data_IF_577416267751
#
_entry.id   IF_577416267751
#
_cell.length_a   1.000
_cell.length_b   1.000
_cell.length_c   1.000
_cell.angle_alpha   90.00
_cell.angle_beta   90.00
_cell.angle_gamma   90.00
#
_symmetry.space_group_name_H-M   'P 1'
#
loop_
_entity.id
_entity.type
_entity.pdbx_description
1 polymer ?
#
# COMPACT_ATOMS: atom_id res chain seq x y z
N UNK A 1 -2.11 15.12 7.88
CA UNK A 1 -2.33 13.95 6.66
C UNK A 1 -3.26 13.09 7.41
N UNK A 2 -3.68 12.34 6.02
CA UNK A 2 -5.15 11.54 5.92
C UNK A 2 -4.06 10.16 6.06
N UNK A 3 -4.65 9.48 7.40
CA UNK A 3 -4.52 8.33 7.80
C UNK A 3 -6.14 7.98 7.09
N UNK A 4 -5.13 6.62 6.01
CA UNK A 4 -6.58 5.95 5.40
C UNK A 4 -6.69 4.37 5.86
N UNK A 5 -7.89 4.12 5.85
CA UNK A 5 -8.04 2.68 6.04
C UNK A 5 -7.46 2.07 5.20
N UNK A 6 -7.06 0.42 5.06
CA UNK A 6 -6.60 -0.24 3.84
C UNK A 6 -7.44 -0.19 3.15
N UNK A 7 -8.89 -0.01 3.40
CA UNK A 7 -9.82 -0.12 2.16
C UNK A 7 -10.00 1.11 1.24
N UNK A 8 -9.42 2.21 1.64
CA UNK A 8 -9.49 3.72 0.91
C UNK A 8 -7.91 3.41 0.17
N UNK A 9 -6.87 3.35 0.84
CA UNK A 9 -5.72 3.39 0.31
C UNK A 9 -5.14 2.02 -0.96
N UNK A 10 -6.67 1.37 -0.53
CA UNK A 10 -6.25 0.12 -1.90
C UNK A 10 -7.40 1.30 -2.80
N UNK A 11 -7.98 1.84 -2.86
CA UNK A 11 -9.02 2.65 -3.52
C UNK A 11 -7.86 4.09 -4.34
N UNK A 12 -7.38 4.19 -3.54
CA UNK A 12 -6.52 5.78 -3.72
C UNK A 12 -4.95 5.32 -4.57
N UNK A 13 -4.71 4.13 -4.13
CA UNK A 13 -3.30 4.11 -5.11
C UNK A 13 -4.12 2.90 -6.39
N UNK A 14 -4.88 2.69 -7.00
CA UNK A 14 -5.88 2.25 -7.76
C UNK A 14 -5.57 0.77 -7.71
N UNK A 15 -5.64 -0.34 -6.27
CA UNK A 15 -4.95 -1.63 -6.68
C UNK A 15 -6.70 -2.24 -6.71
N UNK A 16 -7.11 -2.91 -7.64
CA UNK A 16 -8.31 -4.00 -7.92
C UNK A 16 -8.96 -4.67 -6.58
N UNK A 17 -7.36 -5.23 -5.68
CA UNK A 17 -7.96 -6.08 -4.69
C UNK A 17 -7.24 -5.62 -2.99
N UNK A 18 -8.14 -5.33 -2.21
CA UNK A 18 -7.44 -5.05 -0.64
C UNK A 18 -6.20 -6.46 -0.60
N UNK A 19 -7.02 -7.47 -0.96
CA UNK A 19 -5.88 -8.59 -0.73
C UNK A 19 -4.72 -8.25 -0.63
N UNK A 20 -4.39 -7.76 -1.94
CA UNK A 20 -2.61 -7.32 -1.97
C UNK A 20 -1.86 -6.80 -0.56
N UNK A 21 -2.66 -5.46 -0.21
CA UNK A 21 -2.46 -4.51 0.76
C UNK A 21 -2.39 -5.93 2.01
N UNK A 22 -3.53 -6.27 2.27
CA UNK A 22 -3.46 -7.65 3.42
C UNK A 22 -2.20 -8.58 3.21
N UNK A 23 -1.71 -9.16 2.02
CA UNK A 23 -0.34 -9.98 2.17
C UNK A 23 0.84 -8.93 2.26
N UNK A 24 1.44 -8.19 1.26
CA UNK A 24 1.74 -7.27 2.09
C UNK A 24 2.55 -7.01 3.56
N UNK A 25 1.49 -6.48 4.12
CA UNK A 25 1.00 -6.24 5.55
C UNK A 25 1.35 -7.82 6.31
N UNK A 26 0.93 -8.90 5.71
CA UNK A 26 0.96 -10.02 6.27
C UNK A 26 2.68 -10.04 6.90
N UNK A 27 2.95 -10.25 5.46
CA UNK A 27 4.61 -10.27 5.18
C UNK A 27 5.53 -8.84 6.00
N UNK A 28 5.31 -8.19 6.42
CA UNK A 28 5.79 -7.49 7.29
C UNK A 28 6.14 -6.31 6.55
N UNK A 29 5.96 -5.69 5.60
CA UNK A 29 6.68 -4.78 4.78
C UNK A 29 5.99 -3.14 5.07
N UNK A 30 5.02 -3.39 5.59
CA UNK A 30 3.60 -2.33 6.04
C UNK A 30 3.94 -1.94 7.45
N UNK A 31 4.63 -2.33 8.49
CA UNK A 31 5.37 -1.56 9.68
C UNK A 31 5.18 -0.19 10.31
N UNK A 32 6.56 0.26 9.12
CA UNK A 32 6.47 1.79 8.70
C UNK A 32 5.73 2.38 8.48
N UNK A 33 4.47 1.84 8.07
CA UNK A 33 2.89 2.91 7.04
C UNK A 33 1.65 2.15 8.29
N UNK A 34 2.07 1.80 8.91
CA UNK A 34 0.83 1.16 10.14
C UNK A 34 1.09 2.34 11.31
N UNK A 35 -0.60 2.88 11.48
CA UNK A 35 -0.44 3.69 12.19
C UNK A 35 -1.72 3.28 13.25
N UNK A 36 -1.62 2.78 14.64
CA UNK A 36 -2.99 2.46 15.05
C UNK A 36 -3.63 3.96 15.70
N UNK A 37 -4.96 4.07 15.47
CA UNK A 37 -5.68 5.27 16.00
C UNK A 37 -7.14 5.02 17.02
N UNK A 38 -7.10 5.08 18.02
CA UNK A 38 -8.09 4.42 18.54
C UNK A 38 -8.61 3.17 18.76
N UNK A 39 -7.62 2.21 18.54
CA UNK A 39 -7.62 0.78 18.10
C UNK A 39 -8.07 0.51 17.20
N UNK A 40 -8.09 1.05 16.08
CA UNK A 40 -8.36 1.07 14.38
C UNK A 40 -7.01 1.06 13.67
N UNK A 41 -6.37 0.65 12.77
CA UNK A 41 -5.15 0.23 12.11
C UNK A 41 -5.43 1.25 10.86
N UNK A 42 -4.76 2.00 10.71
CA UNK A 42 -4.70 2.92 9.53
C UNK A 42 -3.43 2.96 8.74
N UNK A 43 -2.93 3.04 7.34
CA UNK A 43 -2.16 3.51 6.46
C UNK A 43 -1.56 5.25 6.55
N UNK A 44 -0.20 5.13 6.45
CA UNK A 44 0.13 6.44 6.63
C UNK A 44 0.73 6.53 4.95
N UNK A 45 0.23 7.35 4.20
CA UNK A 45 0.26 7.94 2.89
C UNK A 45 1.84 8.00 2.62
N UNK A 46 1.98 9.18 3.25
CA UNK A 46 3.38 10.24 3.32
C UNK A 46 3.90 10.03 5.11
N UNK A 47 4.33 8.62 5.63
CA UNK A 47 5.07 8.93 6.51
C UNK A 47 6.56 9.79 6.48
N UNK A 48 6.80 10.13 7.54
CA UNK A 48 8.01 11.50 8.10
C UNK A 48 9.53 10.45 7.84
N UNK A 49 9.89 10.56 6.98
CA UNK A 49 11.29 9.64 7.19
C UNK A 49 11.25 8.73 6.10
N UNK A 50 10.24 8.27 5.58
CA UNK A 50 9.88 7.36 4.90
C UNK A 50 9.54 7.73 2.92
N UNK A 51 9.71 7.00 1.99
CA UNK A 51 8.91 7.19 0.91
C UNK A 51 7.74 6.43 0.29
N UNK A 52 6.61 7.87 -0.22
CA UNK A 52 5.37 7.61 0.16
C UNK A 52 5.14 6.24 -0.04
N UNK A 53 4.06 5.53 0.46
CA UNK A 53 3.40 4.42 0.76
C UNK A 53 3.40 3.80 -0.49
N UNK A 54 2.68 4.56 -1.83
CA UNK A 54 2.79 4.41 -3.21
C UNK A 54 4.12 3.52 -3.73
N UNK A 55 4.60 4.37 -3.87
CA UNK A 55 6.69 4.38 -4.14
C UNK A 55 7.07 2.85 -3.45
N UNK A 56 6.54 2.93 -2.24
CA UNK A 56 7.49 1.53 -1.06
C UNK A 56 6.39 0.45 -2.24
N UNK A 57 5.30 0.13 -2.44
CA UNK A 57 4.67 -0.52 -2.90
C UNK A 57 4.84 -0.94 -4.25
N UNK A 58 5.06 0.31 -5.11
CA UNK A 58 5.12 -0.64 -6.18
C UNK A 58 6.60 -1.02 -6.39
N UNK A 59 7.85 -0.30 -5.38
CA UNK A 59 9.12 -1.13 -5.28
C UNK A 59 9.32 -2.85 -4.77
N UNK A 60 8.39 -3.14 -3.85
CA UNK A 60 7.80 -4.67 -3.32
C UNK A 60 6.71 -5.25 -4.46
N UNK A 61 6.36 -4.33 -5.10
CA UNK A 61 5.57 -5.77 -6.37
C UNK A 61 6.44 -5.53 -7.05
N UNK A 62 7.23 -4.88 -7.47
CA UNK A 62 8.33 -5.11 -8.53
C UNK A 62 9.34 -6.50 -8.33
N UNK A 63 9.39 -6.36 -7.46
CA UNK A 63 10.26 -7.88 -6.91
C UNK A 63 9.69 -8.87 -6.54
N UNK A 64 8.47 -9.23 -5.95
CA UNK A 64 7.73 -10.04 -5.30
C UNK A 64 7.60 -11.13 -6.81
N UNK A 65 8.52 -12.65 -6.27
CA UNK A 65 8.01 -13.57 -7.28
C UNK A 65 6.49 -14.45 -7.93
N UNK A 66 5.65 -13.68 -6.20
CA UNK A 66 4.35 -14.61 -6.24
C UNK A 66 3.27 -13.42 -6.34
N UNK A 67 3.58 -12.15 -6.89
CA UNK A 67 2.06 -11.47 -7.54
C UNK A 67 1.58 -11.34 -8.78
N UNK A 68 0.62 -11.54 -8.60
CA UNK A 68 -0.36 -11.43 -10.07
C UNK A 68 -0.45 -9.70 -10.18
N UNK A 69 0.36 -10.18 -11.90
CA UNK A 69 1.30 -8.77 -12.53
C UNK A 69 -0.31 -7.79 -12.28
N UNK A 70 -0.09 -6.80 -11.87
CA UNK A 70 -0.47 -5.27 -11.78
C UNK A 70 -1.00 -5.23 -13.25
N UNK A 71 -2.23 -5.11 -13.49
CA UNK A 71 -2.82 -4.75 -14.84
C UNK A 71 -2.67 -3.02 -15.03
N UNK A 72 -1.75 -3.07 -15.65
CA UNK A 72 -0.39 -2.03 -15.56
C UNK A 72 -1.42 -1.42 -17.17
N UNK A 73 -2.76 -1.02 -16.88
CA UNK A 73 -2.88 0.13 -17.90
C UNK A 73 -2.10 1.55 -17.82
N UNK A 74 -1.14 1.79 -18.06
CA UNK A 74 -0.40 2.66 -18.28
C UNK A 74 -1.20 3.65 -19.85
N UNK A 75 -2.36 4.01 -20.34
CA UNK A 75 -2.67 4.65 -20.51
C UNK A 75 -3.08 6.50 -20.20
N UNK A 76 -1.66 7.22 -20.09
CA UNK A 76 -1.62 8.52 -20.39
C UNK A 76 -0.78 9.13 -20.29
N UNK A 77 -0.25 8.83 -21.89
CA UNK A 77 1.48 10.04 -21.65
C UNK A 77 0.32 11.55 -22.35
#
# INVERSE_FOLDING_TARGET
MPFCTFSETARILGYSSRSTLYKVRKDGWLKHYEVSIQGKKYLDLHPKGHSPLDQHLKGILQWRPSNPIRKMNYMDA
#
